data_IF_566183050249
#
_entry.id   IF_566183050249
#
_cell.length_a   1.000
_cell.length_b   1.000
_cell.length_c   1.000
_cell.angle_alpha   90.00
_cell.angle_beta   90.00
_cell.angle_gamma   90.00
#
_symmetry.space_group_name_H-M   'P 1'
#
loop_
_entity.id
_entity.type
_entity.pdbx_description
1 polymer ?
#
# COMPACT_ATOMS: atom_id res chain seq x y z
N UNK A 1 -0.99 -1.78 -6.45
CA UNK A 1 -1.49 -0.95 -5.09
C UNK A 1 -2.36 -2.05 -4.66
N UNK A 2 -1.24 -2.64 -3.18
CA UNK A 2 -1.49 -3.63 -2.32
C UNK A 2 -2.08 -3.39 -1.48
N UNK A 3 -2.98 -4.31 -0.49
CA UNK A 3 -3.14 -3.99 0.53
C UNK A 3 -2.39 -3.47 1.59
N UNK A 4 -2.35 -2.90 2.75
CA UNK A 4 -1.86 -2.02 2.95
C UNK A 4 -2.01 -2.48 4.64
N UNK A 5 -1.60 -3.71 4.82
CA UNK A 5 -1.17 -4.88 6.44
C UNK A 5 0.61 -4.76 6.47
N UNK A 6 1.30 -4.71 6.81
CA UNK A 6 2.66 -5.16 6.54
C UNK A 6 3.19 -6.36 6.08
N UNK A 7 2.64 -7.66 6.35
CA UNK A 7 2.95 -8.83 5.64
C UNK A 7 2.24 -8.71 3.76
N UNK A 8 1.20 -7.77 3.77
CA UNK A 8 0.59 -7.79 2.54
C UNK A 8 1.54 -6.99 1.44
N UNK A 9 1.88 -5.97 1.99
CA UNK A 9 2.77 -4.88 1.60
C UNK A 9 4.02 -5.69 1.02
N UNK A 10 5.02 -6.67 1.96
CA UNK A 10 6.02 -6.81 1.97
C UNK A 10 5.25 -8.00 0.82
N UNK A 11 4.78 -8.73 0.32
CA UNK A 11 4.12 -9.88 -0.29
C UNK A 11 4.10 -9.14 -1.90
N UNK A 12 3.36 -8.17 -2.01
CA UNK A 12 3.06 -7.28 -3.07
C UNK A 12 4.10 -6.30 -3.67
N UNK A 13 5.00 -5.61 -2.73
CA UNK A 13 6.06 -4.53 -3.34
C UNK A 13 7.16 -5.23 -3.58
N UNK A 14 7.26 -6.29 -2.44
CA UNK A 14 8.67 -7.41 -2.35
C UNK A 14 8.50 -8.25 -3.81
N UNK A 15 7.37 -8.86 -3.94
CA UNK A 15 7.72 -9.51 -5.21
C UNK A 15 7.67 -8.47 -6.50
N UNK A 16 6.94 -7.45 -6.48
CA UNK A 16 7.34 -6.41 -7.30
C UNK A 16 9.02 -6.19 -7.84
N UNK A 17 9.35 -5.69 -6.76
CA UNK A 17 10.96 -5.43 -6.62
C UNK A 17 11.55 -6.71 -6.87
N UNK A 18 11.56 -7.82 -6.66
CA UNK A 18 11.79 -9.34 -7.23
C UNK A 18 12.11 -9.45 -8.68
N UNK A 19 10.88 -8.66 -9.08
CA UNK A 19 10.73 -8.67 -10.65
C UNK A 19 11.93 -7.58 -11.45
N UNK A 20 12.33 -6.61 -10.27
CA UNK A 20 13.33 -5.75 -11.60
C UNK A 20 14.54 -6.55 -11.90
N UNK A 21 14.80 -6.15 -13.09
CA UNK A 21 16.14 -6.96 -14.08
C UNK A 21 17.18 -7.01 -12.89
N UNK A 22 17.48 -5.47 -12.83
CA UNK A 22 18.77 -4.85 -12.37
C UNK A 22 18.60 -3.57 -11.99
N UNK A 23 19.89 -3.27 -10.70
CA UNK A 23 19.38 -1.57 -9.97
C UNK A 23 19.29 -0.78 -11.34
N UNK A 24 18.93 0.31 -10.82
CA UNK A 24 17.62 1.37 -11.43
C UNK A 24 16.95 0.88 -11.93
N UNK A 25 16.37 -0.52 -11.81
CA UNK A 25 15.22 -0.64 -12.00
C UNK A 25 13.78 0.04 -11.07
N UNK A 26 12.43 0.37 -11.60
CA UNK A 26 11.86 1.38 -10.88
C UNK A 26 10.42 0.53 -10.58
N UNK A 27 9.88 1.03 -9.58
CA UNK A 27 8.31 0.35 -8.72
C UNK A 27 7.45 1.73 -8.79
N UNK A 28 6.26 0.95 -8.74
CA UNK A 28 5.30 2.28 -9.12
C UNK A 28 4.02 1.50 -7.98
N UNK A 29 3.41 1.98 -6.50
CA UNK A 29 2.32 2.03 -6.07
C UNK A 29 1.78 2.97 -5.78
N UNK A 30 0.31 2.24 -4.67
CA UNK A 30 -0.32 3.38 -4.41
C UNK A 30 0.02 2.97 -2.45
N UNK A 31 -0.32 4.20 -1.95
CA UNK A 31 0.01 4.27 -0.47
C UNK A 31 -1.29 5.32 -0.33
N UNK A 32 -2.68 4.83 0.65
CA UNK A 32 -3.58 5.70 1.31
C UNK A 32 -3.26 6.33 2.82
N UNK A 33 -3.61 7.60 3.02
CA UNK A 33 -3.57 7.84 4.53
C UNK A 33 -5.20 7.31 5.10
N UNK A 34 -5.66 6.65 4.05
CA UNK A 34 -7.03 6.22 4.57
C UNK A 34 -6.94 5.34 5.31
N UNK A 35 -6.35 4.03 5.57
CA UNK A 35 -6.55 2.66 5.73
C UNK A 35 -5.39 2.53 6.05
N UNK A 36 -3.73 3.68 6.35
CA UNK A 36 -2.46 3.59 6.60
C UNK A 36 -2.28 4.52 7.30
N UNK A 37 -1.88 4.40 9.09
CA UNK A 37 -1.46 5.95 9.37
C UNK A 37 -0.21 6.31 8.69
N UNK A 38 0.31 7.15 9.49
CA UNK A 38 1.66 8.14 9.37
C UNK A 38 2.62 6.91 10.08
N UNK A 39 2.38 6.36 10.98
CA UNK A 39 3.08 5.33 11.91
C UNK A 39 3.46 4.40 10.87
N UNK A 40 2.46 3.47 10.37
CA UNK A 40 2.79 2.24 9.44
C UNK A 40 3.41 2.70 8.09
N UNK A 41 3.23 3.61 7.39
CA UNK A 41 4.11 4.92 6.85
C UNK A 41 5.42 4.62 7.34
N UNK A 42 6.21 5.09 8.45
CA UNK A 42 7.39 4.80 8.34
C UNK A 42 7.72 3.18 8.66
N UNK A 43 7.05 2.53 8.87
CA UNK A 43 7.62 1.08 8.72
C UNK A 43 7.56 0.58 7.59
N UNK A 44 6.24 1.08 6.14
CA UNK A 44 6.83 0.69 5.09
C UNK A 44 7.66 1.40 4.37
N UNK A 45 7.65 2.72 4.98
CA UNK A 45 9.14 3.41 4.24
C UNK A 45 10.71 2.58 4.82
N UNK A 46 10.86 2.35 6.30
CA UNK A 46 11.47 1.68 6.68
C UNK A 46 12.21 0.19 5.82
N UNK A 47 11.07 -0.57 6.14
CA UNK A 47 11.11 -1.76 4.95
C UNK A 47 11.44 -1.54 3.25
N UNK A 48 11.11 -0.25 2.72
CA UNK A 48 11.58 -0.08 1.58
C UNK A 48 13.06 0.12 1.35
N UNK A 49 13.47 1.00 2.52
CA UNK A 49 15.12 1.76 2.58
C UNK A 49 16.05 0.69 2.67
N UNK A 50 15.49 -0.65 4.05
CA UNK A 50 16.52 -1.11 4.77
C UNK A 50 16.51 -2.58 4.39
N UNK A 51 14.77 -3.15 3.95
CA UNK A 51 15.25 -4.80 3.63
C UNK A 51 15.16 -4.65 2.57
N UNK A 52 14.55 -4.02 1.69
CA UNK A 52 14.73 -4.03 0.11
C UNK A 52 15.47 -3.58 -0.39
N UNK A 53 16.09 -2.02 0.41
CA UNK A 53 17.89 -1.53 -0.48
C UNK A 53 16.75 -0.63 -1.84
N UNK A 54 15.82 -0.07 -1.41
CA UNK A 54 15.56 0.61 -2.77
C UNK A 54 15.58 2.33 -2.54
N UNK A 55 15.18 2.96 -3.38
CA UNK A 55 15.47 4.75 -2.68
C UNK A 55 13.93 5.07 -3.01
N UNK A 56 13.48 5.85 -2.44
CA UNK A 56 11.72 6.43 -2.50
C UNK A 56 12.52 7.76 -3.23
N UNK A 57 11.63 7.78 -4.66
CA UNK A 57 12.42 9.06 -5.19
C UNK A 57 11.00 10.29 -5.55
N UNK A 58 10.31 9.80 -4.83
CA UNK A 58 8.81 10.40 -5.39
C UNK A 58 7.74 9.60 -4.76
N UNK A 59 6.83 10.81 -3.75
CA UNK A 59 5.50 10.55 -2.65
C UNK A 59 4.72 11.97 -3.56
N UNK A 60 3.51 11.89 -4.54
CA UNK A 60 3.16 12.66 -5.02
C UNK A 60 1.56 12.23 -4.07
N UNK A 61 1.20 12.78 -2.95
CA UNK A 61 -0.21 13.01 -2.80
C UNK A 61 -1.34 13.04 -3.37
N UNK A 62 -2.30 12.81 -3.19
CA UNK A 62 -3.28 12.24 -3.51
C UNK A 62 -3.80 12.00 -5.18
N UNK A 63 -3.11 11.47 -5.79
CA UNK A 63 -2.73 11.12 -7.06
C UNK A 63 -3.79 10.16 -7.77
N UNK A 64 -3.53 8.70 -7.05
CA UNK A 64 -5.01 7.78 -7.70
C UNK A 64 -6.23 8.54 -6.72
N UNK A 65 -7.16 8.56 -8.15
CA UNK A 65 -8.70 8.46 -7.45
C UNK A 65 -9.66 7.30 -7.50
N UNK A 66 -9.74 7.04 -6.78
CA UNK A 66 -10.81 5.70 -6.63
C UNK A 66 -12.45 6.13 -6.71
N UNK A 67 -12.68 5.18 -7.42
CA UNK A 67 -14.34 5.68 -7.94
C UNK A 67 -14.87 4.57 -6.60
N UNK A 68 -15.90 4.89 -6.05
CA UNK A 68 -16.63 4.44 -4.85
C UNK A 68 -17.34 3.06 -5.62
N UNK A 69 -16.93 1.49 -4.63
CA UNK A 69 -17.10 0.57 -4.81
C UNK A 69 -18.79 0.18 -4.01
N UNK A 70 -18.87 -0.98 -5.18
CA UNK A 70 -20.55 -1.03 -4.46
C UNK A 70 -20.64 -1.70 -3.26
N UNK A 71 -19.85 -2.25 -2.92
CA UNK A 71 -20.02 -2.97 -1.33
C UNK A 71 -19.24 -1.75 -0.40
N UNK A 72 -19.66 -0.50 -0.41
CA UNK A 72 -19.09 0.23 0.21
C UNK A 72 -19.85 0.50 1.44
N UNK A 73 -21.16 -0.18 1.16
CA UNK A 73 -22.41 0.12 2.22
C UNK A 73 -21.99 -0.64 3.85
N UNK A 74 -21.35 -2.41 2.99
CA UNK A 74 -20.85 -3.49 3.82
C UNK A 74 -19.49 -3.18 4.88
N UNK A 75 -18.94 -2.35 4.08
CA UNK A 75 -17.18 -2.33 4.69
C UNK A 75 -17.15 -1.49 6.30
N UNK A 76 -16.36 -1.72 7.08
CA UNK A 76 -16.39 -1.16 8.41
C UNK A 76 -16.40 0.57 8.49
N UNK A 77 -15.90 1.35 7.55
CA UNK A 77 -15.77 2.66 7.03
C UNK A 77 -17.51 3.13 7.13
N UNK A 78 -17.90 2.14 6.21
CA UNK A 78 -19.29 2.74 6.45
C UNK A 78 -20.51 2.17 8.04
N UNK A 79 -19.73 1.29 8.62
CA UNK A 79 -20.80 1.06 9.64
C UNK A 79 -20.05 1.56 11.16
N UNK A 80 -19.06 2.16 11.01
CA UNK A 80 -18.39 3.43 11.96
C UNK A 80 -19.03 5.10 11.64
N UNK A 81 -19.40 5.15 10.56
CA UNK A 81 -19.27 6.21 10.01
C UNK A 81 -20.51 7.16 10.80
N UNK A 82 -20.06 8.02 11.08
CA UNK A 82 -21.34 9.03 12.10
C UNK A 82 -22.20 9.48 11.60
N UNK A 83 -22.19 9.39 10.01
CA UNK A 83 -23.57 9.84 9.43
C UNK A 83 -23.72 8.42 8.17
N UNK A 84 -25.12 7.77 8.31
CA UNK A 84 -24.91 6.91 7.32
C UNK A 84 -25.67 6.96 6.11
N UNK A 85 -24.76 7.78 5.01
CA UNK A 85 -25.05 8.53 3.38
C UNK A 85 -23.75 7.48 2.95
N UNK A 86 -23.83 7.38 1.59
CA UNK A 86 -23.04 6.75 0.28
C UNK A 86 -22.03 8.34 0.40
N UNK A 87 -20.81 8.55 -0.11
CA UNK A 87 -20.45 9.49 -0.26
C UNK A 87 -20.43 9.95 -1.75
N UNK A 88 -20.88 11.09 -1.63
CA UNK A 88 -20.79 11.89 -3.11
C UNK A 88 -18.85 12.56 -3.93
N UNK A 89 -19.18 11.84 -5.12
CA UNK A 89 -18.01 12.30 -5.57
C UNK A 89 -16.31 11.34 -5.28
N UNK A 90 -15.32 11.62 -5.80
CA UNK A 90 -14.38 10.84 -4.91
C UNK A 90 -13.60 11.43 -3.43
N UNK A 91 -13.82 10.08 -2.41
CA UNK A 91 -13.28 10.68 -1.57
C UNK A 91 -12.21 9.37 -0.92
N UNK A 92 -11.79 8.45 -1.61
CA UNK A 92 -11.16 7.48 -1.40
C UNK A 92 -9.56 7.62 -2.38
N UNK A 93 -8.77 7.94 -1.80
CA UNK A 93 -7.22 8.19 -2.59
C UNK A 93 -6.22 7.59 -1.74
N UNK A 94 -5.42 7.88 -2.74
CA UNK A 94 -4.03 6.75 -2.73
C UNK A 94 -2.80 8.37 -3.13
N UNK A 95 -1.46 7.91 -2.18
CA UNK A 95 -0.27 8.70 -2.89
C UNK A 95 0.51 7.81 -3.67
N UNK A 96 1.04 8.48 -4.90
CA UNK A 96 1.43 7.76 -5.66
C UNK A 96 2.85 7.22 -5.63
N UNK A 97 3.99 6.80 -5.29
CA UNK A 97 5.08 6.10 -4.73
C UNK A 97 6.03 5.80 -5.72
N UNK A 98 6.84 6.61 -6.27
CA UNK A 98 7.76 5.40 -7.11
C UNK A 98 9.24 5.84 -6.44
N UNK A 99 9.70 3.83 -6.69
CA UNK A 99 11.16 3.75 -5.93
C UNK A 99 11.77 3.26 -6.74
N UNK A 100 13.24 3.64 -6.72
CA UNK A 100 14.27 3.10 -7.50
C UNK A 100 15.35 1.91 -6.91
N UNK A 101 15.50 0.72 -7.64
CA UNK A 101 16.57 -0.12 -7.19
C UNK A 101 18.08 0.07 -7.16
N UNK A 102 18.47 0.34 -5.69
CA UNK A 102 20.16 0.33 -5.75
C UNK A 102 20.73 -0.78 -5.86
N UNK A 103 22.05 -0.68 -6.35
CA UNK A 103 23.29 -1.61 -5.89
C UNK A 103 23.05 -2.54 -4.84
N UNK A 104 22.76 -3.54 -4.69
CA UNK A 104 22.65 -5.11 -4.11
C UNK A 104 21.21 -4.74 -3.29
N UNK A 105 20.02 -4.51 -4.09
CA UNK A 105 18.83 -4.65 -3.36
C UNK A 105 18.25 -5.97 -3.36
N UNK A 106 17.44 -6.82 -2.46
CA UNK A 106 16.97 -7.73 -2.41
C UNK A 106 16.13 -7.99 -3.00
N UNK A 107 16.15 -9.16 -3.78
CA UNK A 107 14.67 -10.01 -3.89
C UNK A 107 14.65 -10.84 -3.21
N UNK A 108 13.03 -10.89 -2.89
CA UNK A 108 12.38 -11.96 -2.33
C UNK A 108 11.31 -12.54 -2.82
N UNK A 109 11.40 -14.11 -2.90
CA UNK A 109 10.08 -15.01 -3.37
C UNK A 109 9.75 -15.94 -2.45
N UNK A 110 10.09 -15.81 -1.49
CA UNK A 110 9.49 -16.94 -0.07
C UNK A 110 8.34 -16.95 -0.39
N UNK A 111 7.64 -18.50 0.43
CA UNK A 111 6.33 -19.01 0.52
C UNK A 111 5.98 -17.95 1.21
N UNK A 112 4.55 -17.54 1.20
CA UNK A 112 4.04 -16.60 2.32
C UNK A 112 2.27 -17.33 2.73
N UNK A 113 2.44 -17.51 4.18
CA UNK A 113 1.32 -18.36 4.66
C UNK A 113 0.13 -17.32 4.55
N UNK A 114 -0.73 -17.72 4.34
CA UNK A 114 -2.09 -17.05 3.94
C UNK A 114 -3.06 -16.67 4.67
N UNK A 115 -2.91 -17.07 6.37
CA UNK A 115 -3.51 -15.81 7.10
C UNK A 115 -3.25 -14.40 7.52
N UNK A 116 -2.53 -13.94 6.64
CA UNK A 116 -2.00 -12.59 7.11
C UNK A 116 -2.26 -11.04 6.32
N UNK A 117 -2.99 -11.30 5.28
CA UNK A 117 -3.08 -10.56 4.28
C UNK A 117 -4.43 -9.18 4.41
N UNK A 118 -5.04 -9.62 4.89
CA UNK A 118 -6.38 -8.55 4.76
C UNK A 118 -7.16 -7.95 5.57
N UNK A 119 -7.02 -8.05 6.70
CA UNK A 119 -7.27 -7.34 8.28
C UNK A 119 -6.62 -6.99 9.44
N UNK A 120 -6.04 -5.89 9.45
CA UNK A 120 -5.28 -5.31 11.04
C UNK A 120 -6.60 -4.13 11.28
N UNK A 121 -6.08 -3.70 12.73
CA UNK A 121 -6.32 -2.27 12.86
C UNK A 121 -6.97 -1.20 12.18
N UNK A 122 -6.37 -0.79 11.02
CA UNK A 122 -6.23 0.63 10.38
C UNK A 122 -6.99 0.12 9.18
N UNK A 123 -7.20 -1.13 8.93
CA UNK A 123 -8.31 -1.13 7.00
C UNK A 123 -9.07 -0.98 7.46
N UNK A 124 -10.11 -0.37 6.55
CA UNK A 124 -11.92 0.27 7.00
C UNK A 124 -12.30 -0.66 5.59
N UNK A 125 -11.96 -0.06 4.90
CA UNK A 125 -12.64 -0.08 3.26
C UNK A 125 -12.70 -1.61 3.24
N UNK A 126 -12.90 -3.01 3.71
CA UNK A 126 -13.18 -3.99 3.17
C UNK A 126 -14.52 -4.46 4.33
#
# INVERSE_FOLDING_TARGET
>A
DPPETLPAFRAFIGRGIATLKEDGGVGYFGLTLRDSSVFRWREFQTALTTEFGVAITDIVQDFNAYITWDYHPETLAAQVAPVKRNPQGIWYRSSWYRIEALPGFKRWNDTISDDVFYLDEEGSTT
#
